data_IF_803260562387
#
_entry.id   IF_803260562387
#
_cell.length_a   1.000
_cell.length_b   1.000
_cell.length_c   1.000
_cell.angle_alpha   90.00
_cell.angle_beta   90.00
_cell.angle_gamma   90.00
#
_symmetry.space_group_name_H-M   'P 1'
#
loop_
_entity.id
_entity.type
_entity.pdbx_description
1 polymer ?
#
# COMPACT_ATOMS: atom_id res chain seq x y z
N UNK A 1 23.95 -49.15 -0.09
CA UNK A 1 22.59 -48.26 0.82
C UNK A 1 21.82 -47.66 -0.74
N UNK A 2 20.27 -47.68 0.06
CA UNK A 2 19.36 -47.43 -0.64
C UNK A 2 18.66 -46.44 -1.23
N UNK A 3 18.73 -45.71 -2.39
CA UNK A 3 18.32 -44.11 -2.39
C UNK A 3 16.47 -43.99 -2.54
N UNK A 4 15.94 -44.08 -1.79
CA UNK A 4 13.94 -43.87 -2.12
C UNK A 4 13.70 -42.23 -2.87
N UNK A 5 13.27 -42.19 -3.85
CA UNK A 5 12.52 -41.21 -3.85
C UNK A 5 11.11 -40.97 -3.83
N UNK A 6 11.28 -39.98 -2.73
CA UNK A 6 9.49 -39.66 -2.21
C UNK A 6 8.77 -39.27 -3.28
N UNK A 7 7.62 -40.08 -2.64
CA UNK A 7 6.43 -40.31 -3.39
C UNK A 7 5.78 -39.12 -3.78
N UNK A 8 5.83 -38.60 -5.40
CA UNK A 8 4.92 -37.41 -5.48
C UNK A 8 3.98 -37.16 -4.79
N UNK A 9 3.47 -35.69 -4.68
CA UNK A 9 1.76 -35.43 -4.14
C UNK A 9 1.25 -34.95 -5.66
N UNK A 10 0.33 -35.54 -5.50
CA UNK A 10 -0.46 -35.39 -7.31
C UNK A 10 -1.10 -33.90 -7.10
N UNK A 11 -0.69 -33.61 -6.36
CA UNK A 11 -1.28 -31.80 -6.71
C UNK A 11 -0.54 -30.80 -7.11
N UNK A 12 0.14 -30.87 -8.11
CA UNK A 12 0.64 -29.72 -8.37
C UNK A 12 -0.34 -28.84 -9.98
N UNK A 13 0.36 -27.03 -9.66
CA UNK A 13 -0.36 -26.86 -11.48
C UNK A 13 1.05 -26.60 -12.19
N UNK A 14 0.95 -27.12 -13.67
CA UNK A 14 2.19 -26.82 -14.36
C UNK A 14 1.60 -25.42 -14.98
N UNK A 15 2.30 -24.27 -14.86
CA UNK A 15 2.04 -22.83 -15.43
C UNK A 15 3.03 -22.49 -16.51
N UNK A 16 3.16 -22.13 -17.54
CA UNK A 16 4.04 -21.25 -18.61
C UNK A 16 4.73 -20.29 -17.52
N UNK A 17 6.18 -20.12 -17.83
CA UNK A 17 7.21 -19.16 -17.33
C UNK A 17 6.95 -17.92 -17.67
N UNK A 18 6.86 -17.58 -18.42
CA UNK A 18 6.34 -16.00 -18.78
C UNK A 18 5.85 -15.15 -17.96
N UNK A 19 4.65 -15.82 -17.07
CA UNK A 19 3.57 -14.81 -15.58
C UNK A 19 5.32 -14.78 -14.48
N UNK A 20 6.17 -16.16 -14.73
CA UNK A 20 6.93 -15.98 -13.41
C UNK A 20 8.32 -15.86 -13.50
N UNK A 21 8.68 -15.40 -14.67
CA UNK A 21 9.90 -14.08 -15.47
C UNK A 21 9.62 -12.77 -15.57
N UNK A 22 8.51 -12.78 -15.70
CA UNK A 22 8.20 -11.07 -16.20
C UNK A 22 8.21 -10.46 -15.25
N UNK A 23 9.40 -9.42 -15.15
CA UNK A 23 9.88 -8.15 -14.04
C UNK A 23 8.79 -6.75 -14.10
N UNK A 24 7.56 -7.09 -14.69
CA UNK A 24 6.90 -5.59 -15.17
C UNK A 24 5.22 -6.21 -14.17
N UNK A 25 5.27 -7.53 -13.66
CA UNK A 25 4.16 -8.37 -12.55
C UNK A 25 4.52 -8.03 -11.40
N UNK A 26 3.87 -7.55 -9.99
CA UNK A 26 4.25 -7.90 -9.14
C UNK A 26 3.92 -9.01 -8.25
N UNK A 27 4.61 -9.32 -7.61
CA UNK A 27 4.84 -10.89 -6.43
C UNK A 27 3.63 -10.64 -6.31
N UNK A 28 2.91 -9.71 -5.93
CA UNK A 28 1.10 -10.07 -4.80
C UNK A 28 0.34 -10.08 -6.18
N UNK A 29 0.30 -9.83 -7.24
CA UNK A 29 -0.33 -10.07 -8.38
C UNK A 29 0.31 -11.69 -9.15
N UNK A 30 1.54 -11.74 -9.48
CA UNK A 30 1.43 -13.41 -9.39
C UNK A 30 0.91 -13.90 -8.55
N UNK A 31 1.18 -14.03 -7.54
CA UNK A 31 0.04 -14.97 -6.45
C UNK A 31 -1.07 -15.22 -6.75
N UNK A 32 -1.65 -13.98 -7.04
CA UNK A 32 -3.11 -13.74 -7.61
C UNK A 32 -3.10 -14.97 -8.51
N UNK A 33 -2.65 -14.73 -9.68
CA UNK A 33 -2.19 -15.18 -11.24
C UNK A 33 -2.14 -16.62 -10.76
N UNK A 34 -1.15 -17.19 -10.58
CA UNK A 34 -0.75 -18.62 -10.06
C UNK A 34 -1.99 -19.29 -9.28
N UNK A 35 -2.26 -18.44 -7.93
CA UNK A 35 -3.69 -19.17 -7.60
C UNK A 35 -4.93 -19.17 -8.58
N UNK A 36 -5.41 -17.99 -9.34
CA UNK A 36 -6.16 -18.39 -10.20
C UNK A 36 -6.14 -19.68 -11.46
N UNK A 37 -4.97 -19.86 -11.85
CA UNK A 37 -4.70 -20.50 -12.62
C UNK A 37 -4.79 -22.28 -12.12
N UNK A 38 -4.64 -22.40 -10.83
CA UNK A 38 -4.81 -23.64 -10.12
C UNK A 38 -6.14 -23.74 -9.88
N UNK A 39 -7.14 -23.46 -10.33
CA UNK A 39 -7.92 -23.72 -10.56
C UNK A 39 -8.92 -24.62 -11.69
N UNK A 40 -9.89 -25.43 -12.12
CA UNK A 40 -9.81 -25.85 -13.07
C UNK A 40 -10.81 -25.04 -13.79
N UNK A 41 -10.30 -25.57 -15.36
CA UNK A 41 -10.39 -25.09 -16.64
C UNK A 41 -11.87 -23.86 -16.42
N UNK A 42 -13.09 -24.63 -16.26
CA UNK A 42 -14.57 -24.07 -16.06
C UNK A 42 -14.99 -23.29 -15.05
N UNK A 43 -13.71 -22.88 -13.99
CA UNK A 43 -14.07 -22.22 -13.17
C UNK A 43 -14.08 -20.53 -13.70
N UNK A 44 -15.22 -20.34 -12.49
CA UNK A 44 -15.76 -19.15 -12.86
C UNK A 44 -15.41 -18.17 -11.89
N UNK A 45 -15.01 -17.07 -11.74
CA UNK A 45 -14.08 -16.22 -10.51
C UNK A 45 -15.18 -14.83 -10.83
N UNK A 46 -15.76 -14.70 -9.61
CA UNK A 46 -16.07 -13.77 -8.80
C UNK A 46 -15.05 -13.16 -7.82
N UNK A 47 -14.88 -11.69 -7.84
CA UNK A 47 -14.05 -10.69 -7.55
C UNK A 47 -14.22 -11.10 -5.74
N UNK A 48 -15.52 -11.07 -5.11
CA UNK A 48 -15.80 -11.43 -3.79
C UNK A 48 -15.59 -12.62 -3.18
N UNK A 49 -15.53 -13.58 -4.44
CA UNK A 49 -14.78 -15.34 -3.51
C UNK A 49 -13.47 -15.34 -3.93
N UNK A 50 -12.57 -14.39 -4.76
CA UNK A 50 -11.31 -14.18 -4.51
C UNK A 50 -11.01 -13.68 -3.55
N UNK A 51 -11.90 -12.63 -2.76
CA UNK A 51 -11.34 -12.38 -1.27
C UNK A 51 -11.69 -12.59 -0.25
N UNK A 52 -12.71 -14.05 -0.69
CA UNK A 52 -13.43 -14.90 0.78
C UNK A 52 -11.81 -15.85 0.90
N UNK A 53 -11.62 -16.13 -0.18
CA UNK A 53 -10.40 -17.15 -0.25
C UNK A 53 -9.31 -16.82 -0.24
N UNK A 54 -8.44 -15.56 -0.66
CA UNK A 54 -7.82 -14.56 -0.37
C UNK A 54 -7.60 -14.32 1.13
N UNK A 55 -7.75 -14.91 2.18
CA UNK A 55 -8.19 -14.28 3.41
C UNK A 55 -6.77 -13.05 4.25
N UNK A 56 -6.01 -13.29 3.63
CA UNK A 56 -4.44 -12.61 3.98
C UNK A 56 -4.44 -10.97 3.17
N UNK A 57 -5.72 -11.18 1.86
CA UNK A 57 -5.32 -10.26 1.20
C UNK A 57 -7.23 -9.42 0.91
N UNK A 58 -6.89 -8.03 1.49
CA UNK A 58 -8.02 -7.03 1.61
C UNK A 58 -8.79 -6.69 0.35
N UNK A 59 -9.82 -6.57 0.13
CA UNK A 59 -10.68 -6.32 -1.01
C UNK A 59 -10.11 -5.27 -2.19
N UNK A 60 -9.64 -4.63 -1.20
CA UNK A 60 -8.60 -3.69 -2.14
C UNK A 60 -7.46 -3.92 -2.83
N UNK A 61 -6.60 -4.45 -2.19
CA UNK A 61 -5.53 -5.46 -2.64
C UNK A 61 -5.88 -6.51 -3.78
N UNK A 62 -7.11 -7.42 -3.47
CA UNK A 62 -7.45 -8.14 -4.41
C UNK A 62 -7.66 -7.18 -6.22
N UNK A 63 -8.47 -6.37 -5.91
CA UNK A 63 -8.68 -4.66 -7.12
C UNK A 63 -7.24 -4.70 -7.23
N UNK A 64 -6.73 -3.85 -6.96
CA UNK A 64 -5.40 -3.25 -7.87
C UNK A 64 -4.51 -4.33 -8.07
N UNK A 65 -4.52 -5.98 -7.83
CA UNK A 65 -4.00 -7.03 -8.33
C UNK A 65 -4.70 -7.07 -9.67
N UNK A 66 -5.91 -7.00 -9.35
CA UNK A 66 -6.73 -7.72 -10.70
C UNK A 66 -6.39 -6.66 -11.92
N UNK A 67 -6.63 -5.12 -11.46
CA UNK A 67 -6.37 -4.17 -12.64
C UNK A 67 -4.77 -4.32 -13.06
N UNK A 68 -3.77 -4.65 -12.11
CA UNK A 68 -2.52 -4.44 -12.73
C UNK A 68 -2.48 -6.14 -13.57
N UNK A 69 -3.32 -7.23 -13.36
CA UNK A 69 -3.47 -8.04 -13.95
C UNK A 69 -3.72 -7.78 -15.40
N UNK A 70 -5.10 -7.29 -15.65
CA UNK A 70 -5.57 -6.38 -16.87
C UNK A 70 -4.69 -5.20 -17.68
N UNK A 71 -3.61 -4.58 -16.59
CA UNK A 71 -2.63 -4.04 -17.80
C UNK A 71 -2.08 -4.45 -18.74
N UNK A 72 -1.33 -5.72 -17.65
CA UNK A 72 -0.44 -6.51 -17.99
C UNK A 72 -1.09 -7.47 -19.53
N UNK A 73 -2.40 -7.83 -19.40
CA UNK A 73 -2.81 -8.45 -20.62
C UNK A 73 -2.85 -10.01 -19.84
N UNK A 74 -2.84 -10.35 -18.51
CA UNK A 74 -3.14 -11.63 -18.09
C UNK A 74 -4.30 -11.82 -17.73
N UNK A 75 -5.07 -10.88 -17.71
CA UNK A 75 -6.77 -10.50 -17.55
C UNK A 75 -7.40 -10.18 -18.62
N UNK A 76 -8.39 -10.79 -19.30
CA UNK A 76 -9.27 -9.62 -20.33
C UNK A 76 -10.53 -10.28 -19.21
N UNK A 77 -11.36 -8.56 -19.58
CA UNK A 77 -12.62 -8.27 -19.39
C UNK A 77 -13.63 -8.58 -20.42
N UNK A 78 -14.68 -9.61 -20.58
CA UNK A 78 -15.72 -10.01 -21.80
C UNK A 78 -17.06 -9.29 -21.25
N UNK A 79 -17.51 -7.94 -21.75
CA UNK A 79 -18.29 -7.63 -21.63
C UNK A 79 -19.69 -8.56 -22.47
N UNK A 80 -20.74 -8.92 -22.08
CA UNK A 80 -22.19 -9.84 -22.64
C UNK A 80 -22.72 -8.75 -22.51
N UNK A 81 -23.29 -8.15 -23.37
CA UNK A 81 -24.65 -7.62 -24.28
C UNK A 81 -25.65 -8.70 -24.39
N UNK A 82 -26.45 -8.32 -23.63
CA UNK A 82 -28.04 -8.66 -23.81
C UNK A 82 -28.70 -8.67 -25.18
N UNK A 83 -29.48 -9.41 -25.46
CA UNK A 83 -30.31 -9.34 -26.96
C UNK A 83 -31.13 -7.61 -27.27
N UNK A 84 -31.32 -7.25 -26.26
CA UNK A 84 -31.42 -5.71 -25.61
C UNK A 84 -31.03 -4.42 -25.88
N UNK A 85 -29.57 -5.14 -26.03
CA UNK A 85 -28.11 -4.21 -26.13
C UNK A 85 -27.98 -3.54 -24.43
N UNK A 86 -28.46 -4.03 -23.75
CA UNK A 86 -28.15 -3.81 -22.06
C UNK A 86 -26.77 -4.78 -21.81
N UNK A 87 -25.86 -4.17 -20.66
CA UNK A 87 -25.36 -4.62 -20.27
C UNK A 87 -25.55 -6.05 -18.96
N UNK A 88 -25.27 -6.96 -19.70
CA UNK A 88 -25.72 -8.35 -19.27
C UNK A 88 -24.80 -8.67 -17.72
N UNK A 89 -23.55 -9.22 -18.29
CA UNK A 89 -22.63 -9.72 -17.86
C UNK A 89 -20.98 -9.62 -17.75
N UNK A 90 -20.17 -9.56 -16.92
CA UNK A 90 -19.03 -9.33 -17.18
C UNK A 90 -17.90 -10.32 -16.64
N UNK A 91 -17.43 -10.88 -17.66
CA UNK A 91 -16.47 -12.49 -17.35
C UNK A 91 -15.28 -11.49 -17.18
N UNK A 92 -14.34 -12.72 -16.60
CA UNK A 92 -12.68 -12.42 -16.65
C UNK A 92 -12.81 -13.73 -17.29
N UNK A 93 -11.27 -13.30 -18.03
CA UNK A 93 -10.52 -14.52 -18.70
C UNK A 93 -9.03 -14.42 -18.36
N UNK A 94 -8.47 -15.43 -17.76
CA UNK A 94 -7.46 -15.25 -17.18
C UNK A 94 -6.51 -16.22 -18.26
N UNK A 95 -5.16 -15.81 -18.58
CA UNK A 95 -4.42 -16.27 -19.32
C UNK A 95 -2.97 -16.45 -18.78
N UNK A 96 -2.57 -17.55 -19.09
CA UNK A 96 -0.91 -17.77 -18.70
C UNK A 96 0.17 -16.88 -19.64
N UNK A 97 -0.47 -16.28 -20.46
CA UNK A 97 0.17 -15.76 -21.69
C UNK A 97 -0.51 -14.29 -21.45
N UNK A 98 0.21 -12.98 -21.94
CA UNK A 98 -0.08 -11.47 -21.75
C UNK A 98 -0.79 -11.34 -23.50
N UNK A 99 -2.15 -11.11 -22.93
CA UNK A 99 -2.58 -11.21 -24.71
C UNK A 99 -2.89 -9.55 -24.49
N UNK A 100 -1.97 -9.14 -25.64
CA UNK A 100 -2.41 -7.64 -25.78
C UNK A 100 -3.99 -7.30 -26.21
N UNK A 101 -3.86 -5.75 -24.61
CA UNK A 101 -5.02 -5.64 -24.14
C UNK A 101 -6.03 -4.97 -25.71
N UNK A 102 -7.29 -6.01 -25.86
CA UNK A 102 -8.07 -5.39 -27.21
C UNK A 102 -8.94 -5.22 -26.74
N UNK A 103 -8.35 -3.79 -27.26
CA UNK A 103 -8.95 -2.26 -27.27
C UNK A 103 -10.32 -2.55 -27.87
N UNK A 104 -11.34 -3.36 -27.79
CA UNK A 104 -12.57 -3.16 -28.45
C UNK A 104 -13.25 -1.72 -28.26
N UNK A 105 -12.70 -1.18 -29.79
CA UNK A 105 -13.40 0.66 -29.86
C UNK A 105 -14.79 0.32 -29.43
N UNK A 106 -15.28 1.09 -27.74
CA UNK A 106 -16.72 1.29 -28.20
C UNK A 106 -16.28 2.50 -29.36
N UNK A 107 -16.95 2.07 -30.94
CA UNK A 107 -17.63 3.34 -31.36
C UNK A 107 -18.32 3.98 -30.64
N UNK A 108 -17.66 5.34 -30.40
CA UNK A 108 -17.86 6.39 -29.24
C UNK A 108 -18.21 7.16 -30.79
N UNK A 109 -20.18 7.53 -31.04
CA UNK A 109 -20.21 8.76 -31.41
C UNK A 109 -19.76 10.43 -30.61
N UNK A 110 -18.88 10.90 -31.12
CA UNK A 110 -18.10 11.58 -30.36
C UNK A 110 -19.71 13.06 -30.00
N UNK A 111 -19.29 13.43 -29.30
CA UNK A 111 -20.00 14.89 -29.09
C UNK A 111 -18.70 15.80 -28.56
N UNK A 112 -18.69 17.15 -29.14
CA UNK A 112 -17.96 18.28 -29.63
C UNK A 112 -17.09 18.66 -28.13
N UNK A 113 -15.91 19.28 -27.95
CA UNK A 113 -15.45 20.25 -28.02
C UNK A 113 -15.92 21.31 -26.57
N UNK A 114 -15.04 21.44 -25.98
CA UNK A 114 -14.84 23.18 -25.28
C UNK A 114 -13.21 23.56 -24.19
N UNK A 115 -12.25 23.67 -24.62
CA UNK A 115 -11.04 24.22 -23.73
C UNK A 115 -11.48 25.28 -23.63
N UNK A 116 -10.99 25.74 -22.14
CA UNK A 116 -9.71 26.59 -22.45
C UNK A 116 -8.58 26.66 -21.24
N UNK A 117 -6.96 26.15 -21.15
CA UNK A 117 -6.44 27.64 -21.28
C UNK A 117 -6.04 27.84 -19.70
N UNK A 118 -4.78 27.84 -19.03
CA UNK A 118 -3.61 28.55 -19.85
C UNK A 118 -3.24 29.91 -18.75
N UNK A 119 -2.35 29.05 -17.31
CA UNK A 119 -1.17 30.45 -17.07
C UNK A 119 -0.21 29.85 -15.96
N UNK A 120 0.83 29.80 -16.32
CA UNK A 120 2.25 29.99 -15.49
C UNK A 120 2.52 30.92 -14.72
N UNK A 121 3.03 30.82 -13.33
CA UNK A 121 3.97 31.44 -12.87
C UNK A 121 4.88 31.08 -11.80
N UNK A 122 6.37 31.65 -11.42
CA UNK A 122 7.65 31.05 -11.56
C UNK A 122 8.64 31.45 -10.22
N UNK A 123 9.56 30.91 -9.95
CA UNK A 123 10.55 31.44 -9.23
C UNK A 123 10.42 31.35 -7.79
N UNK A 124 11.28 31.49 -6.61
CA UNK A 124 13.01 30.33 -6.38
C UNK A 124 13.39 31.00 -5.18
N UNK A 125 14.39 30.20 -4.54
CA UNK A 125 15.38 30.78 -3.17
C UNK A 125 14.98 30.54 -2.43
N UNK A 126 15.83 30.58 -1.07
CA UNK A 126 17.15 29.92 -0.72
C UNK A 126 17.09 29.96 0.26
N UNK A 127 17.82 29.02 1.67
CA UNK A 127 19.29 29.26 2.43
C UNK A 127 18.97 28.60 3.52
N UNK A 128 19.93 27.34 3.50
CA UNK A 128 20.61 26.34 4.50
C UNK A 128 21.42 27.59 5.63
N UNK A 129 21.74 26.92 6.55
CA UNK A 129 21.82 25.69 7.19
C UNK A 129 22.00 25.59 8.99
N UNK A 130 22.45 24.47 9.74
CA UNK A 130 22.96 24.37 11.08
C UNK A 130 22.24 23.46 12.04
N UNK A 131 22.42 22.15 12.44
CA UNK A 131 23.46 21.42 13.12
C UNK A 131 22.88 21.65 14.62
N UNK A 132 22.90 20.81 15.52
CA UNK A 132 23.74 19.85 16.31
C UNK A 132 22.81 19.39 17.34
N UNK A 133 23.03 17.78 17.21
CA UNK A 133 24.29 17.05 18.84
C UNK A 133 22.82 17.20 19.43
N UNK A 134 22.24 16.57 20.57
CA UNK A 134 23.14 15.62 21.45
C UNK A 134 22.35 14.42 22.25
N UNK A 135 22.20 13.56 22.39
CA UNK A 135 22.27 12.63 23.37
C UNK A 135 20.75 12.59 24.03
N UNK A 136 20.18 11.29 24.74
CA UNK A 136 20.46 10.16 25.36
C UNK A 136 19.60 9.37 26.31
N UNK A 137 19.27 8.02 26.22
CA UNK A 137 19.38 7.31 27.69
C UNK A 137 18.05 6.78 28.01
N UNK A 138 17.84 5.41 28.07
CA UNK A 138 17.15 5.22 29.04
C UNK A 138 16.05 4.31 28.88
N UNK A 139 15.92 3.05 28.06
CA UNK A 139 15.40 2.06 28.78
C UNK A 139 14.58 1.79 29.75
N UNK A 140 13.40 0.81 29.33
CA UNK A 140 12.46 -0.04 30.08
C UNK A 140 12.25 -1.11 29.11
N UNK A 141 12.11 -2.40 29.68
CA UNK A 141 11.90 -4.11 30.07
C UNK A 141 10.94 -3.54 29.93
N UNK A 142 9.54 -4.42 29.38
CA UNK A 142 8.41 -5.24 29.82
C UNK A 142 8.39 -6.32 29.00
N UNK A 143 8.50 -7.71 29.26
CA UNK A 143 7.38 -8.94 29.01
C UNK A 143 7.29 -9.62 27.71
N UNK A 144 8.56 -10.22 28.04
CA UNK A 144 8.41 -12.06 27.21
C UNK A 144 6.67 -12.80 27.62
N UNK A 145 5.84 -12.62 26.71
CA UNK A 145 5.22 -13.94 26.71
C UNK A 145 4.88 -14.32 25.20
N UNK A 146 4.80 -15.44 25.02
CA UNK A 146 5.59 -16.32 23.68
C UNK A 146 4.76 -15.56 22.47
N UNK A 147 5.42 -15.55 21.04
CA UNK A 147 4.97 -15.40 20.04
C UNK A 147 5.88 -15.69 19.65
N UNK A 148 5.76 -17.40 18.96
CA UNK A 148 6.82 -17.79 17.05
C UNK A 148 6.69 -16.18 16.40
N UNK A 149 7.37 -15.71 15.87
CA UNK A 149 7.56 -14.70 15.51
C UNK A 149 6.67 -15.03 13.51
N UNK A 150 5.51 -14.73 13.29
CA UNK A 150 5.35 -15.03 11.95
C UNK A 150 6.38 -14.60 10.86
N UNK A 151 6.78 -15.79 10.27
CA UNK A 151 8.00 -15.83 9.01
C UNK A 151 8.06 -14.83 8.00
N UNK A 152 6.57 -14.01 7.63
CA UNK A 152 6.34 -13.09 6.81
C UNK A 152 5.66 -11.85 8.02
N UNK A 153 5.85 -11.69 8.93
CA UNK A 153 6.04 -10.41 9.56
C UNK A 153 6.86 -9.63 9.32
N UNK A 154 7.30 -8.57 8.58
CA UNK A 154 8.49 -7.51 8.61
C UNK A 154 9.07 -8.09 10.48
N UNK A 155 10.88 -8.58 9.97
CA UNK A 155 11.19 -9.22 11.42
C UNK A 155 11.11 -8.14 12.52
N UNK A 156 10.52 -7.76 13.27
CA UNK A 156 10.41 -6.67 14.86
C UNK A 156 11.59 -5.56 14.49
N UNK A 157 11.06 -4.73 14.14
CA UNK A 157 12.25 -3.57 13.74
C UNK A 157 13.02 -3.35 15.45
N UNK A 158 13.95 -3.48 15.16
CA UNK A 158 14.94 -3.25 16.52
C UNK A 158 14.29 -1.86 17.21
N UNK A 159 14.15 -2.07 18.39
CA UNK A 159 14.19 -0.98 19.19
C UNK A 159 15.23 0.06 18.84
N UNK A 160 16.17 0.44 18.15
CA UNK A 160 16.89 1.12 17.32
C UNK A 160 16.74 1.76 15.99
N UNK A 161 16.22 0.49 15.06
CA UNK A 161 15.77 1.24 13.98
C UNK A 161 14.52 1.71 14.39
N UNK A 162 13.61 1.61 15.03
CA UNK A 162 12.32 2.05 15.22
C UNK A 162 12.61 3.55 15.71
N UNK A 163 13.57 3.84 16.59
CA UNK A 163 13.90 5.11 17.04
C UNK A 163 14.27 5.97 15.67
N UNK A 164 15.18 5.21 15.18
CA UNK A 164 16.04 5.94 13.73
C UNK A 164 14.60 6.33 13.04
N UNK A 165 13.60 5.45 12.66
CA UNK A 165 12.35 6.26 11.91
C UNK A 165 11.76 6.94 12.80
N UNK A 166 11.65 7.49 13.92
CA UNK A 166 10.65 8.14 14.55
C UNK A 166 11.29 9.44 14.63
N UNK A 167 12.73 9.67 14.77
CA UNK A 167 13.21 10.81 14.38
C UNK A 167 13.57 11.47 13.36
N UNK A 168 13.42 10.03 12.37
CA UNK A 168 13.49 10.87 11.06
C UNK A 168 11.99 11.59 11.08
N UNK A 169 11.09 10.91 10.73
CA UNK A 169 9.38 11.54 10.60
C UNK A 169 9.29 12.75 11.88
N UNK A 170 9.99 12.91 12.68
CA UNK A 170 10.00 14.43 13.53
C UNK A 170 10.82 15.66 12.90
N UNK A 171 12.25 14.83 12.17
CA UNK A 171 12.18 16.10 11.15
C UNK A 171 12.02 16.10 10.44
N UNK A 172 11.35 15.18 9.53
CA UNK A 172 10.50 15.50 8.27
C UNK A 172 9.40 16.85 8.92
N UNK A 173 8.71 16.29 9.91
CA UNK A 173 7.31 17.10 10.15
C UNK A 173 8.07 18.58 10.82
N UNK A 174 9.42 18.75 11.23
CA UNK A 174 9.87 20.16 11.38
C UNK A 174 10.03 20.98 10.41
N UNK A 175 10.81 20.10 9.35
CA UNK A 175 11.44 20.97 8.06
C UNK A 175 10.35 20.98 6.95
N UNK A 176 9.13 20.53 7.10
CA UNK A 176 7.93 20.91 6.39
C UNK A 176 6.98 22.04 6.79
N UNK A 177 6.91 21.44 7.94
CA UNK A 177 5.67 22.78 8.62
C UNK A 177 6.49 24.67 9.14
N UNK A 178 7.96 24.32 8.99
CA UNK A 178 8.40 25.46 9.34
C UNK A 178 8.11 26.33 10.65
N UNK A 179 8.25 25.54 11.48
CA UNK A 179 7.77 25.64 13.13
C UNK A 179 8.77 25.90 13.77
N UNK A 180 8.96 26.71 14.77
CA UNK A 180 10.16 26.51 15.83
C UNK A 180 9.49 25.38 16.96
N UNK A 181 10.25 23.98 17.12
CA UNK A 181 9.56 23.51 18.28
C UNK A 181 10.28 23.73 19.54
N UNK A 182 10.29 24.00 20.71
CA UNK A 182 10.68 23.29 21.36
C UNK A 182 11.47 22.01 22.17
N UNK A 183 12.79 22.01 22.84
CA UNK A 183 13.06 20.71 23.38
C UNK A 183 11.81 20.06 24.32
N UNK A 184 11.09 20.47 24.89
CA UNK A 184 10.31 19.90 25.44
C UNK A 184 8.73 19.23 24.69
N UNK A 185 8.49 20.13 23.83
CA UNK A 185 8.03 19.65 22.61
C UNK A 185 8.15 18.72 21.47
N UNK A 186 9.60 18.96 21.43
CA UNK A 186 10.01 17.09 20.81
C UNK A 186 9.62 16.02 21.32
N UNK A 187 9.79 16.33 22.92
CA UNK A 187 10.23 15.09 23.28
C UNK A 187 8.66 14.56 24.21
N UNK A 188 7.48 15.53 23.93
CA UNK A 188 6.56 15.11 23.94
C UNK A 188 5.85 14.21 22.86
N UNK A 189 6.10 15.03 21.29
CA UNK A 189 5.60 14.55 20.50
C UNK A 189 6.47 13.02 19.91
N UNK A 190 7.60 12.72 20.58
CA UNK A 190 8.39 11.32 20.61
C UNK A 190 8.04 10.33 21.44
N UNK A 191 7.35 10.93 22.26
CA UNK A 191 6.66 10.24 23.52
C UNK A 191 5.50 9.45 23.01
N UNK A 192 4.40 10.64 22.46
CA UNK A 192 3.20 10.26 21.50
C UNK A 192 3.60 9.00 20.55
N UNK A 193 4.43 9.27 19.47
CA UNK A 193 5.04 8.42 18.83
C UNK A 193 5.37 6.65 18.72
N UNK A 194 6.18 7.18 19.74
CA UNK A 194 6.48 5.47 20.51
C UNK A 194 5.55 4.63 20.82
N UNK A 195 4.21 5.40 21.04
CA UNK A 195 2.92 4.62 21.64
C UNK A 195 1.73 4.23 20.01
N UNK A 196 2.40 4.72 18.92
CA UNK A 196 1.65 4.37 17.76
C UNK A 196 2.70 3.51 16.52
N UNK A 197 1.73 3.23 15.76
CA UNK A 197 2.38 2.23 14.42
C UNK A 197 2.88 3.50 13.86
N UNK A 198 3.89 2.85 13.15
CA UNK A 198 4.67 4.18 12.20
C UNK A 198 3.96 4.22 11.22
N UNK A 199 3.03 3.46 10.45
CA UNK A 199 2.03 3.97 9.06
C UNK A 199 0.94 4.95 9.81
N UNK A 200 0.65 4.60 11.04
CA UNK A 200 -0.44 5.52 11.79
C UNK A 200 0.26 7.66 11.92
N UNK A 201 1.82 7.69 12.12
CA UNK A 201 2.72 8.27 12.64
C UNK A 201 2.68 9.05 11.10
N UNK A 202 3.05 8.70 10.06
CA UNK A 202 3.21 9.21 8.78
C UNK A 202 1.96 9.43 8.21
N UNK A 203 0.74 8.89 8.16
CA UNK A 203 -0.69 9.57 8.04
C UNK A 203 -0.74 11.04 9.07
N UNK A 204 -0.60 10.95 10.40
CA UNK A 204 -1.06 12.05 11.56
C UNK A 204 0.09 13.58 10.85
N UNK A 205 1.48 12.68 10.54
CA UNK A 205 1.95 14.03 9.88
C UNK A 205 2.03 14.45 8.84
N UNK A 206 1.35 13.87 7.98
CA UNK A 206 0.59 14.49 6.43
C UNK A 206 -0.34 14.97 6.51
N UNK A 207 -1.25 15.05 7.82
CA UNK A 207 -2.61 15.38 7.79
C UNK A 207 -1.84 16.53 8.37
N UNK A 208 -1.07 16.34 9.77
CA UNK A 208 -0.83 17.92 10.65
C UNK A 208 -0.01 18.79 9.57
N UNK A 209 0.57 18.63 8.46
CA UNK A 209 1.42 19.43 7.57
C UNK A 209 0.12 19.75 6.02
N UNK A 210 -1.00 19.41 6.00
CA UNK A 210 -1.93 19.97 4.84
C UNK A 210 -2.48 20.73 6.24
N UNK A 211 -3.07 20.98 7.05
CA UNK A 211 -3.66 21.40 8.07
C UNK A 211 -2.56 22.57 8.22
N UNK A 212 -1.31 22.74 8.37
CA UNK A 212 -0.79 24.09 8.38
C UNK A 212 -0.45 24.97 7.23
N UNK A 213 -0.90 24.04 5.82
CA UNK A 213 -0.90 24.78 4.52
C UNK A 213 -1.91 25.30 4.09
N UNK A 214 -3.11 25.34 4.99
CA UNK A 214 -4.47 25.86 4.93
C UNK A 214 -4.85 26.89 5.80
N UNK A 215 -3.84 26.69 6.74
CA UNK A 215 -3.33 28.14 7.71
C UNK A 215 -4.16 28.20 9.25
N UNK A 216 -5.08 27.24 8.85
CA UNK A 216 -6.18 26.69 10.08
C UNK A 216 -5.73 26.50 11.38
N UNK A 217 -4.57 26.15 11.66
CA UNK A 217 -4.00 26.28 12.85
C UNK A 217 -3.02 26.99 13.55
N UNK A 218 -2.98 27.34 15.00
CA UNK A 218 -2.50 28.72 15.94
C UNK A 218 -1.19 27.62 16.26
N UNK A 219 -1.24 26.48 16.55
CA UNK A 219 -0.38 25.65 17.15
C UNK A 219 -0.34 24.09 16.48
N UNK A 220 0.82 24.19 15.14
CA UNK A 220 1.01 23.29 14.86
C UNK A 220 1.37 21.61 15.37
N UNK A 221 2.26 21.67 16.45
CA UNK A 221 2.70 20.51 17.35
C UNK A 221 1.64 20.11 18.14
N UNK A 222 0.74 21.34 18.66
CA UNK A 222 -0.28 20.72 19.30
C UNK A 222 -1.59 19.89 18.93
N UNK A 223 -1.70 20.54 17.18
CA UNK A 223 -2.38 19.93 16.40
C UNK A 223 -1.89 18.59 16.08
N UNK A 224 -0.62 18.16 15.84
CA UNK A 224 -0.08 16.76 15.72
C UNK A 224 -0.05 15.91 17.02
N UNK A 225 0.23 16.39 18.24
CA UNK A 225 -0.15 15.35 19.65
C UNK A 225 -1.49 15.30 19.75
N UNK A 226 -2.78 16.00 19.00
CA UNK A 226 -3.42 15.78 19.68
C UNK A 226 -4.18 14.66 18.71
N UNK A 227 -3.73 14.65 17.19
CA UNK A 227 -3.65 13.65 15.97
C UNK A 227 -2.87 12.53 16.55
N UNK A 228 -1.95 12.29 17.20
CA UNK A 228 -1.30 10.93 17.76
C UNK A 228 -1.96 10.58 18.70
N UNK A 229 -2.83 10.94 19.78
CA UNK A 229 -3.38 10.85 20.85
C UNK A 229 -4.58 9.92 20.04
N UNK A 230 -5.84 10.80 18.98
CA UNK A 230 -6.62 10.09 18.62
C UNK A 230 -6.12 8.74 18.04
N UNK A 231 -5.75 8.69 17.27
CA UNK A 231 -5.17 7.31 16.38
C UNK A 231 -4.82 6.55 17.59
N UNK A 232 -4.04 6.80 18.76
CA UNK A 232 -4.08 6.11 19.67
C UNK A 232 -5.31 4.81 20.50
N UNK A 233 -6.58 6.07 20.47
CA UNK A 233 -7.84 5.08 20.80
C UNK A 233 -8.20 4.66 20.22
N UNK A 234 -8.07 4.77 18.73
CA UNK A 234 -8.46 3.83 17.99
C UNK A 234 -8.14 2.17 17.71
N UNK A 235 -7.27 2.16 17.95
CA UNK A 235 -6.47 0.50 18.17
C UNK A 235 -7.06 -0.51 19.25
N UNK A 236 -7.55 0.25 20.60
CA UNK A 236 -7.85 -0.23 21.69
C UNK A 236 -9.48 -0.67 21.67
N UNK A 237 -10.45 -0.41 20.60
CA UNK A 237 -11.59 -0.36 20.63
C UNK A 237 -12.16 -1.91 20.16
#
# INVERSE_FOLDING_TARGET
>A
MAIYREKRKDRFTIIDNVPLQDPNISNKALGLLVRMLAFPDDWKFYETDLVKRCNKDGREAIHNQMLELQRLGYVTKIHHRDKNGKFAKTDLVVHEQPVSPSTGNPSTDNPSTAKPSTENQHLLNTNKPNTNITNNSNNSLSNEAGNIPDPFSNPPMSKEEREKKINNLIYKFVSESRCSISPAEIQQVKNGMRSVLIDDIESCINQALYAISTGTIQSPVGYLITLLKNSKGANDG
#
